data_IF_439807098487
#
_entry.id   IF_439807098487
#
_cell.length_a   1.000
_cell.length_b   1.000
_cell.length_c   1.000
_cell.angle_alpha   90.00
_cell.angle_beta   90.00
_cell.angle_gamma   90.00
#
_symmetry.space_group_name_H-M   'P 1'
#
loop_
_entity.id
_entity.type
_entity.pdbx_description
1 polymer ?
#
# COMPACT_ATOMS: atom_id res chain seq x y z
N UNK A 1 2.04 26.76 -30.53
CA UNK A 1 2.26 24.78 -30.67
C UNK A 1 2.05 24.72 -29.51
N UNK A 2 1.39 24.42 -28.90
CA UNK A 2 1.43 23.33 -27.10
C UNK A 2 1.56 21.93 -27.69
N UNK A 3 2.65 21.32 -27.45
CA UNK A 3 2.67 20.01 -27.49
C UNK A 3 1.94 19.07 -26.46
N UNK A 4 0.92 18.62 -26.53
CA UNK A 4 0.01 18.07 -25.42
C UNK A 4 0.89 16.68 -25.39
N UNK A 5 1.27 16.39 -24.27
CA UNK A 5 1.75 15.32 -23.72
C UNK A 5 1.66 15.13 -22.60
N UNK A 6 0.03 14.26 -21.92
CA UNK A 6 -0.87 14.01 -20.59
C UNK A 6 -1.02 12.21 -20.70
N UNK A 7 -1.90 12.77 -22.00
CA UNK A 7 -3.00 11.55 -22.17
C UNK A 7 -2.24 9.81 -22.29
N UNK A 8 -0.79 10.14 -22.90
CA UNK A 8 -0.37 8.30 -22.94
C UNK A 8 0.21 7.61 -21.39
N UNK A 9 0.41 8.33 -20.58
CA UNK A 9 0.88 8.17 -19.48
C UNK A 9 0.27 7.36 -18.69
N UNK A 10 -1.19 8.41 -18.50
CA UNK A 10 -2.74 8.01 -18.00
C UNK A 10 -3.23 7.09 -18.46
N UNK A 11 -3.25 6.72 -19.42
CA UNK A 11 -3.41 4.96 -19.71
C UNK A 11 -2.74 4.09 -19.64
N UNK A 12 -1.26 4.17 -20.01
CA UNK A 12 -0.82 3.21 -18.95
C UNK A 12 -0.72 2.84 -17.92
N UNK A 13 -1.03 3.48 -16.84
CA UNK A 13 -0.93 3.35 -15.67
C UNK A 13 -2.26 3.04 -15.41
N UNK A 14 -3.04 3.23 -15.67
CA UNK A 14 -4.74 2.63 -15.87
C UNK A 14 -4.32 0.80 -16.39
N UNK A 15 -4.15 0.59 -17.53
CA UNK A 15 -3.51 -0.53 -17.86
C UNK A 15 -2.76 -0.98 -16.91
N UNK A 16 -2.14 -1.02 -16.67
CA UNK A 16 -1.35 -1.46 -15.66
C UNK A 16 -1.96 -2.01 -14.04
N UNK A 17 -2.86 -0.61 -13.76
CA UNK A 17 -3.91 -1.04 -12.28
C UNK A 17 -4.73 -2.40 -12.70
N UNK A 18 -5.12 -2.36 -13.98
CA UNK A 18 -6.35 -3.06 -14.10
C UNK A 18 -5.68 -4.45 -14.74
N UNK A 19 -4.59 -4.63 -15.16
CA UNK A 19 -3.79 -5.78 -15.08
C UNK A 19 -3.39 -6.71 -13.34
N UNK A 20 -2.94 -5.44 -12.80
CA UNK A 20 -2.95 -5.89 -11.51
C UNK A 20 -3.75 -6.50 -10.35
N UNK A 21 -4.86 -5.49 -10.81
CA UNK A 21 -6.17 -6.09 -10.19
C UNK A 21 -7.11 -7.18 -11.02
N UNK A 22 -6.50 -7.97 -11.81
CA UNK A 22 -6.93 -9.10 -12.40
C UNK A 22 -5.86 -9.92 -11.65
N UNK A 23 -4.47 -10.22 -11.59
CA UNK A 23 -4.07 -10.98 -10.89
C UNK A 23 -4.34 -11.05 -9.69
N UNK A 24 -4.21 -9.98 -9.06
CA UNK A 24 -5.27 -10.24 -7.35
C UNK A 24 -6.26 -11.30 -7.13
N UNK A 25 -6.96 -10.56 -8.39
CA UNK A 25 -8.77 -11.29 -7.58
C UNK A 25 -8.58 -13.01 -7.92
N UNK A 26 -7.56 -13.38 -8.63
CA UNK A 26 -7.12 -14.75 -9.31
C UNK A 26 -6.54 -15.51 -7.87
N UNK A 27 -6.01 -14.43 -7.41
CA UNK A 27 -5.00 -15.41 -5.63
C UNK A 27 -5.67 -15.20 -4.86
N UNK A 28 -7.08 -14.13 -5.11
CA UNK A 28 -8.17 -13.74 -3.68
C UNK A 28 -9.55 -14.83 -3.96
N UNK A 29 -8.98 -15.68 -3.23
CA UNK A 29 -10.17 -16.76 -3.38
C UNK A 29 -11.43 -16.13 -2.53
N UNK A 30 -11.44 -15.22 -1.56
CA UNK A 30 -12.50 -15.82 -0.56
C UNK A 30 -11.82 -14.34 0.20
N UNK A 31 -12.97 -13.39 0.70
CA UNK A 31 -12.76 -11.94 1.72
C UNK A 31 -12.11 -12.40 2.77
N UNK A 32 -11.29 -11.06 3.25
CA UNK A 32 -10.50 -11.37 4.13
C UNK A 32 -8.64 -10.89 3.89
N UNK A 33 -8.14 -11.59 4.78
CA UNK A 33 -6.65 -11.43 4.22
C UNK A 33 -6.31 -13.08 4.78
N UNK A 34 -5.42 -13.38 3.14
CA UNK A 34 -5.16 -15.08 2.93
C UNK A 34 -3.42 -14.78 2.93
N UNK A 35 -3.10 -15.78 3.19
CA UNK A 35 -1.59 -15.72 2.92
C UNK A 35 -1.44 -16.36 1.45
N UNK A 36 -0.12 -16.14 1.16
CA UNK A 36 0.51 -16.88 -0.04
C UNK A 36 0.87 -18.08 0.05
N UNK A 37 1.90 -18.20 -1.37
CA UNK A 37 3.18 -18.88 -0.82
C UNK A 37 4.38 -18.04 -0.93
N UNK A 38 4.46 -17.16 -0.77
CA UNK A 38 5.74 -16.44 -0.36
C UNK A 38 5.24 -15.96 1.40
N UNK A 39 6.46 -16.27 1.93
CA UNK A 39 6.67 -16.03 3.55
C UNK A 39 6.05 -14.78 3.65
N UNK A 40 5.32 -14.47 4.40
CA UNK A 40 5.23 -12.50 4.53
C UNK A 40 4.53 -12.21 3.68
N UNK A 41 4.28 -12.39 2.37
CA UNK A 41 3.37 -11.91 1.43
C UNK A 41 1.89 -12.26 1.89
N UNK A 42 1.27 -11.46 1.95
CA UNK A 42 -0.82 -11.15 2.07
C UNK A 42 -1.47 -11.05 1.14
N UNK A 43 -2.44 -11.24 0.63
CA UNK A 43 -3.25 -11.17 -0.20
C UNK A 43 -5.09 -10.48 0.68
N UNK A 44 -5.56 -9.10 0.39
CA UNK A 44 -6.38 -8.46 1.13
C UNK A 44 -7.60 -8.36 0.31
N UNK A 45 -8.66 -9.15 -0.03
CA UNK A 45 -10.36 -8.79 -0.38
C UNK A 45 -11.21 -8.25 0.28
N UNK A 46 -12.04 -6.88 0.51
CA UNK A 46 -12.87 -7.23 0.50
C UNK A 46 -14.05 -6.19 -0.34
N UNK A 47 -15.14 -7.09 -0.39
CA UNK A 47 -15.99 -6.65 -1.52
C UNK A 47 -17.11 -5.71 -1.33
N UNK A 48 -17.17 -5.44 -0.12
CA UNK A 48 -18.31 -4.58 0.31
C UNK A 48 -17.31 -3.21 1.27
N UNK A 49 -18.01 -2.14 1.20
CA UNK A 49 -17.41 -0.93 2.39
C UNK A 49 -17.92 -1.87 3.61
N UNK A 50 -16.87 -1.28 4.64
CA UNK A 50 -16.58 -1.96 6.01
C UNK A 50 -16.80 -0.45 7.09
N UNK A 51 -17.46 -0.82 8.38
CA UNK A 51 -17.28 -0.18 9.34
C UNK A 51 -16.11 0.02 9.94
N UNK A 52 -16.10 1.34 10.49
CA UNK A 52 -15.22 1.51 11.10
C UNK A 52 -13.74 0.80 12.35
N UNK A 53 -13.53 -0.06 12.38
CA UNK A 53 -12.86 -1.35 13.06
C UNK A 53 -11.22 -1.26 13.49
N UNK A 54 -11.25 -1.11 14.69
CA UNK A 54 -9.82 -1.08 14.92
C UNK A 54 -8.74 -2.21 14.85
N UNK A 55 -7.52 -2.06 14.55
CA UNK A 55 -6.74 -3.32 13.99
C UNK A 55 -5.55 -2.46 14.55
N UNK A 56 -4.28 -3.68 14.57
CA UNK A 56 -2.91 -2.99 14.76
C UNK A 56 -2.45 -3.50 13.81
N UNK A 57 -1.17 -2.69 12.96
CA UNK A 57 -0.38 -2.58 12.10
C UNK A 57 0.77 -3.08 12.49
N UNK A 58 1.37 -3.70 11.86
CA UNK A 58 2.64 -4.45 11.99
C UNK A 58 3.72 -4.04 11.11
N UNK A 59 4.64 -4.00 11.32
CA UNK A 59 6.19 -3.66 10.56
C UNK A 59 5.78 -4.41 9.29
N UNK A 60 5.55 -3.29 7.94
CA UNK A 60 4.43 -3.86 6.91
C UNK A 60 4.66 -3.04 5.41
N UNK A 61 4.59 -3.35 4.61
CA UNK A 61 4.24 -2.36 3.67
C UNK A 61 2.94 -2.74 2.85
N UNK A 62 2.01 -2.19 2.62
CA UNK A 62 0.79 -2.48 1.58
C UNK A 62 0.27 -1.63 0.81
N UNK A 63 0.38 -2.37 -0.52
CA UNK A 63 0.48 -1.70 -1.87
C UNK A 63 -1.14 -2.21 -2.29
N UNK A 64 -2.01 -0.61 -2.25
CA UNK A 64 -3.55 -1.05 -2.92
C UNK A 64 -3.75 -1.00 -4.05
N UNK A 65 -3.85 -1.63 -4.31
CA UNK A 65 -4.44 -2.36 -6.14
C UNK A 65 -5.55 -1.74 -6.73
N UNK A 66 -6.84 -2.14 -5.41
CA UNK A 66 -8.02 -1.08 -6.16
C UNK A 66 -8.94 -0.81 -4.60
N UNK A 67 -9.55 0.21 -5.23
CA UNK A 67 -10.60 0.47 -4.23
C UNK A 67 -10.29 1.64 -3.24
N UNK A 68 -10.70 1.75 -1.95
CA UNK A 68 -10.14 2.81 -1.35
C UNK A 68 -10.46 2.46 0.10
N UNK A 69 -9.53 2.70 1.20
CA UNK A 69 -9.52 2.66 2.20
C UNK A 69 -9.03 3.77 3.26
N UNK A 70 -9.52 4.09 4.22
CA UNK A 70 -9.48 5.66 5.29
C UNK A 70 -8.83 4.59 6.53
N UNK A 71 -7.96 5.52 6.92
CA UNK A 71 -7.76 4.88 8.48
C UNK A 71 -7.46 6.60 9.33
N UNK A 72 -7.66 6.09 10.09
CA UNK A 72 -7.42 7.05 11.52
C UNK A 72 -6.30 6.95 12.11
N UNK A 73 -5.36 7.81 12.54
CA UNK A 73 -4.26 8.01 13.33
C UNK A 73 -4.08 8.90 14.49
N UNK A 74 -4.63 8.92 15.56
CA UNK A 74 -4.67 9.81 16.27
C UNK A 74 -5.80 10.69 15.69
N UNK A 75 -5.35 12.16 15.76
CA UNK A 75 -6.49 13.32 14.89
C UNK A 75 -6.13 13.32 13.69
N UNK A 76 -5.74 12.63 12.78
CA UNK A 76 -5.15 12.41 11.40
C UNK A 76 -6.15 11.15 10.92
N UNK A 77 -6.93 11.64 9.42
CA UNK A 77 -7.24 10.70 8.58
C UNK A 77 -6.59 10.33 7.51
N UNK A 78 -5.62 9.99 7.07
CA UNK A 78 -5.11 9.13 6.16
C UNK A 78 -6.01 8.15 5.14
N UNK A 79 -6.05 8.71 3.69
CA UNK A 79 -7.04 7.98 2.86
C UNK A 79 -5.92 6.97 1.92
N UNK A 80 -5.77 5.98 1.43
CA UNK A 80 -4.99 5.70 0.74
C UNK A 80 -6.11 4.86 -1.00
N UNK A 81 -5.45 5.41 -2.23
CA UNK A 81 -5.88 5.06 -3.26
C UNK A 81 -5.48 3.88 -3.79
N UNK A 82 -5.53 3.78 -4.89
CA UNK A 82 -5.20 2.47 -5.70
C UNK A 82 -4.04 3.10 -6.34
N UNK A 83 -2.86 2.14 -6.70
CA UNK A 83 -1.35 2.92 -6.90
C UNK A 83 -0.51 3.81 -5.63
N UNK A 84 -1.47 3.58 -4.77
CA UNK A 84 -0.26 3.95 -3.53
C UNK A 84 0.11 2.99 -2.70
N UNK A 85 1.22 3.22 -1.59
CA UNK A 85 1.66 2.29 -0.64
C UNK A 85 1.78 2.80 0.97
N UNK A 86 1.62 2.26 1.82
CA UNK A 86 1.56 2.35 2.81
C UNK A 86 2.91 1.63 3.43
N UNK A 87 3.33 2.28 4.13
CA UNK A 87 4.55 1.12 5.26
C UNK A 87 4.53 1.95 6.67
N UNK A 88 4.83 1.03 7.27
CA UNK A 88 4.32 0.50 8.64
C UNK A 88 5.76 0.62 9.49
N UNK A 89 6.46 1.27 10.19
CA UNK A 89 7.94 0.71 10.69
C UNK A 89 7.74 0.54 12.50
N UNK A 90 6.66 0.43 12.78
CA UNK A 90 6.28 0.30 13.99
C UNK A 90 4.81 -0.30 13.86
N UNK A 91 5.25 -1.17 15.45
CA UNK A 91 2.85 -1.42 15.47
C UNK A 91 2.27 -0.29 16.22
N UNK A 92 1.37 -0.03 15.05
CA UNK A 92 0.72 1.68 15.55
C UNK A 92 -1.31 0.85 15.68
N UNK A 93 -1.63 0.97 16.59
CA UNK A 93 -3.21 0.82 16.46
C UNK A 93 -3.67 2.03 15.59
N UNK A 94 -4.82 1.53 14.93
CA UNK A 94 -5.11 2.40 13.96
C UNK A 94 -6.95 1.90 13.86
N UNK A 95 -7.58 3.12 13.71
CA UNK A 95 -9.00 2.76 13.35
C UNK A 95 -8.93 2.73 11.92
N UNK A 96 -9.79 1.55 11.13
CA UNK A 96 -9.69 1.37 9.81
C UNK A 96 -11.14 0.94 8.99
N UNK A 97 -11.66 1.77 7.96
CA UNK A 97 -12.51 1.26 7.23
C UNK A 97 -12.40 1.39 5.19
N UNK A 98 -12.99 0.24 5.17
CA UNK A 98 -13.23 0.67 3.45
C UNK A 98 -13.94 1.39 3.03
N UNK A 99 -14.00 2.26 1.86
CA UNK A 99 -14.74 3.34 1.88
C UNK A 99 -15.90 2.98 0.35
N UNK A 100 -14.53 2.48 -0.11
CA UNK A 100 -15.10 1.97 -1.93
C UNK A 100 -14.55 0.62 -2.05
N UNK A 101 -15.64 -0.31 -2.05
CA UNK A 101 -15.29 -1.82 -2.89
C UNK A 101 -17.02 -1.94 -3.16
N UNK A 102 -17.02 -3.25 -4.11
CA UNK A 102 -18.22 -4.02 -4.56
C UNK A 102 -17.46 -5.30 -4.89
N UNK A 103 -18.72 -6.15 -5.10
CA UNK A 103 -18.26 -7.61 -5.63
C UNK A 103 -17.96 -7.49 -6.78
N UNK A 104 -18.07 -6.54 -7.76
CA UNK A 104 -17.40 -6.34 -9.12
C UNK A 104 -16.29 -6.17 -9.25
N UNK A 105 -15.99 -4.69 -7.91
CA UNK A 105 -14.47 -3.93 -7.96
C UNK A 105 -14.43 -4.15 -6.42
N UNK A 106 -13.92 -5.48 -6.29
CA UNK A 106 -13.53 -5.33 -4.64
C UNK A 106 -12.19 -4.75 -4.28
N UNK A 107 -12.15 -4.35 -3.00
CA UNK A 107 -11.09 -3.58 -2.68
C UNK A 107 -10.09 -4.61 -2.77
N UNK A 108 -9.07 -4.62 -2.72
CA UNK A 108 -7.59 -5.44 -3.38
C UNK A 108 -6.66 -4.71 -2.99
N UNK A 109 -5.60 -5.00 -1.96
CA UNK A 109 -4.29 -4.96 -1.54
C UNK A 109 -3.32 -5.78 -1.63
N UNK A 110 -2.10 -5.63 -1.27
CA UNK A 110 -0.91 -6.68 -1.28
C UNK A 110 -0.21 -6.29 -0.21
N UNK A 111 0.14 -7.19 1.23
CA UNK A 111 0.53 -6.91 2.34
C UNK A 111 2.14 -7.61 2.21
N UNK A 112 3.10 -6.66 2.41
CA UNK A 112 4.12 -7.62 2.61
C UNK A 112 4.95 -7.23 4.12
N UNK A 113 5.28 -7.93 5.27
CA UNK A 113 5.68 -7.97 6.23
C UNK A 113 6.78 -7.96 6.76
N UNK A 114 7.71 -7.01 6.97
CA UNK A 114 8.30 -6.56 6.88
C UNK A 114 9.00 -6.44 8.45
N UNK A 115 10.80 -7.45 8.56
CA UNK A 115 11.25 -7.21 9.68
C UNK A 115 12.29 -6.37 10.04
N UNK A 116 11.91 -5.31 10.72
CA UNK A 116 12.98 -3.98 10.57
C UNK A 116 14.24 -5.15 10.91
N UNK A 117 14.63 -5.85 11.55
CA UNK A 117 16.17 -5.98 12.05
C UNK A 117 16.77 -6.85 10.49
N UNK A 118 15.92 -7.48 9.82
CA UNK A 118 16.63 -7.60 8.49
C UNK A 118 16.35 -6.68 7.42
N UNK A 119 15.71 -5.30 7.49
CA UNK A 119 16.15 -4.02 6.97
C UNK A 119 16.99 -3.49 7.94
N UNK A 120 17.51 -3.61 8.91
CA UNK A 120 18.55 -2.90 9.53
C UNK A 120 20.02 -3.60 9.19
N UNK A 121 19.71 -5.06 8.91
CA UNK A 121 21.10 -5.88 7.94
C UNK A 121 21.64 -5.11 6.90
N UNK A 122 20.18 -5.45 6.07
CA UNK A 122 20.34 -4.76 4.39
C UNK A 122 20.98 -3.43 4.59
N UNK A 123 20.76 -2.68 5.39
CA UNK A 123 21.31 -1.28 5.62
C UNK A 123 22.61 -1.16 5.64
N UNK A 124 23.09 -1.75 6.84
CA UNK A 124 24.26 -2.06 7.52
C UNK A 124 25.43 -2.86 6.17
N UNK A 125 24.57 -3.39 5.16
CA UNK A 125 25.27 -4.43 3.63
C UNK A 125 25.89 -3.55 2.71
N UNK A 126 24.56 -2.48 2.50
CA UNK A 126 24.85 -1.59 1.46
C UNK A 126 25.69 -0.46 1.92
N UNK A 127 25.65 -0.55 2.72
CA UNK A 127 26.84 0.77 3.50
C UNK A 127 27.00 1.98 2.78
N UNK A 128 27.69 2.73 1.82
CA UNK A 128 28.21 3.88 1.07
C UNK A 128 26.78 3.94 0.21
N UNK A 129 26.26 2.68 -0.13
CA UNK A 129 25.59 2.41 -1.72
C UNK A 129 23.89 2.59 -1.06
N UNK A 130 23.79 2.34 0.65
CA UNK A 130 22.21 2.55 1.44
C UNK A 130 21.41 4.08 0.61
N UNK A 131 20.71 4.25 -0.04
CA UNK A 131 19.89 5.55 0.01
C UNK A 131 19.81 6.44 0.68
N UNK A 132 20.52 7.83 0.55
CA UNK A 132 20.70 8.78 2.25
C UNK A 132 19.81 8.77 2.64
N UNK A 133 19.55 8.63 3.92
CA UNK A 133 18.30 9.21 4.57
C UNK A 133 18.09 10.83 4.87
N UNK A 134 16.90 10.97 3.66
CA UNK A 134 16.51 12.58 3.41
C UNK A 134 15.40 12.57 4.77
N UNK A 135 15.83 13.55 5.38
CA UNK A 135 14.93 13.93 6.54
C UNK A 135 13.69 14.45 5.63
N UNK A 136 12.28 13.30 5.40
CA UNK A 136 11.13 14.08 4.90
C UNK A 136 11.00 15.16 6.11
N UNK A 137 10.90 16.42 5.25
CA UNK A 137 10.16 17.37 5.80
C UNK A 137 8.94 17.71 5.15
N UNK A 138 8.24 16.70 4.52
CA UNK A 138 7.12 16.55 3.76
C UNK A 138 6.05 16.02 4.48
N UNK A 139 6.54 14.47 5.48
CA UNK A 139 5.75 13.33 5.59
C UNK A 139 5.67 13.86 7.03
N UNK A 140 4.94 14.30 7.39
CA UNK A 140 4.42 14.26 8.85
C UNK A 140 4.44 12.92 9.84
N UNK A 141 4.02 12.27 8.94
CA UNK A 141 3.74 11.03 9.64
C UNK A 141 4.76 9.94 9.71
N UNK A 142 5.68 10.35 9.14
CA UNK A 142 7.11 9.34 9.57
C UNK A 142 7.24 9.52 10.96
N UNK A 143 6.50 10.31 11.59
CA UNK A 143 7.55 10.42 12.81
C UNK A 143 6.52 9.37 13.74
N UNK A 144 5.07 9.26 13.35
CA UNK A 144 4.19 8.11 13.89
C UNK A 144 4.99 6.97 13.65
N UNK A 145 5.79 6.43 12.57
CA UNK A 145 6.38 5.24 12.08
C UNK A 145 5.37 4.51 11.04
N UNK A 146 4.62 5.95 10.62
CA UNK A 146 3.84 5.18 9.01
C UNK A 146 4.27 6.61 7.76
N UNK A 147 4.00 5.78 7.17
CA UNK A 147 4.49 6.64 5.70
C UNK A 147 3.65 6.13 4.64
N UNK A 148 2.58 7.04 4.00
CA UNK A 148 2.59 6.60 2.81
C UNK A 148 2.71 7.66 1.50
N UNK A 149 2.85 6.78 0.04
CA UNK A 149 3.34 7.28 -1.01
C UNK A 149 2.54 6.76 -1.93
N UNK A 150 2.42 7.26 -3.06
CA UNK A 150 2.52 6.82 -4.48
C UNK A 150 3.47 5.66 -5.00
N UNK A 151 3.18 4.81 -5.54
CA UNK A 151 3.78 3.95 -6.51
C UNK A 151 4.11 4.33 -7.82
N UNK A 152 5.75 4.88 -7.92
CA UNK A 152 6.39 4.85 -9.20
C UNK A 152 5.84 4.02 -10.45
N UNK A 153 6.45 4.26 -11.76
CA UNK A 153 6.54 2.96 -12.71
C UNK A 153 7.49 1.82 -12.09
N UNK A 154 8.31 2.07 -11.40
CA UNK A 154 9.20 0.51 -11.20
C UNK A 154 8.33 -0.01 -9.94
N UNK A 155 7.67 -0.02 -9.47
CA UNK A 155 7.13 -0.74 -8.24
C UNK A 155 5.69 -1.53 -9.23
N UNK A 156 5.55 -0.70 -10.17
CA UNK A 156 4.11 -1.20 -11.15
C UNK A 156 4.60 -1.99 -12.29
N UNK A 157 5.27 -2.14 -12.53
CA UNK A 157 5.90 -2.79 -13.32
C UNK A 157 6.46 -4.79 -12.71
#
# INVERSE_FOLDING_TARGET
MTANVPEISGNLTLNLQQQLARVASQWTTHQGIQGSAIDGLELIRCNEPSSCGSSVYEPSLCFVIQGTKTIQLGDREITYQPLSYLASSVHLPVLGRIVDASEEHPYLAVKLKVDPQEVAELVLELGDKAPPLHPTESCPEVQCGLCMSSMDERMQS
#
